data_IF_533333691264
#
_entry.id   IF_533333691264
#
_cell.length_a   1.000
_cell.length_b   1.000
_cell.length_c   1.000
_cell.angle_alpha   90.00
_cell.angle_beta   90.00
_cell.angle_gamma   90.00
#
_symmetry.space_group_name_H-M   'P 1'
#
loop_
_entity.id
_entity.type
_entity.pdbx_description
1 polymer ?
#
# COMPACT_ATOMS: atom_id res chain seq x y z
N UNK A 1 -13.59 35.23 -7.45
CA UNK A 1 -13.36 34.14 -5.92
C UNK A 1 -12.42 33.79 -6.05
N UNK A 2 -11.18 33.63 -5.11
CA UNK A 2 -9.70 32.91 -5.44
C UNK A 2 -10.16 31.56 -4.77
N UNK A 3 -9.56 30.78 -5.60
CA UNK A 3 -10.52 29.25 -5.42
C UNK A 3 -9.55 28.87 -3.92
N UNK A 4 -9.57 28.33 -2.80
CA UNK A 4 -8.91 28.10 -1.93
C UNK A 4 -8.44 26.77 -2.53
N UNK A 5 -7.06 26.71 -2.30
CA UNK A 5 -6.36 25.39 -2.36
C UNK A 5 -6.36 24.42 -1.44
N UNK A 6 -6.29 23.17 -1.55
CA UNK A 6 -6.54 21.90 -0.92
C UNK A 6 -4.95 22.23 0.07
N UNK A 7 -5.66 22.09 1.30
CA UNK A 7 -3.74 21.51 2.02
C UNK A 7 -3.66 20.80 2.24
N UNK A 8 -2.44 20.04 1.61
CA UNK A 8 -2.30 18.72 1.63
C UNK A 8 -0.87 18.47 2.85
N UNK A 9 -0.60 16.99 3.43
CA UNK A 9 0.37 17.09 4.41
C UNK A 9 1.75 16.78 4.24
N UNK A 10 1.90 16.85 2.70
CA UNK A 10 3.12 16.80 2.14
C UNK A 10 3.58 17.92 1.26
N UNK A 11 2.27 18.77 1.33
CA UNK A 11 2.44 20.38 0.35
C UNK A 11 2.48 20.32 -0.84
N UNK A 12 2.73 18.97 -1.92
CA UNK A 12 2.38 19.47 -2.87
C UNK A 12 0.59 19.36 -3.46
N UNK A 13 0.35 20.17 -4.67
CA UNK A 13 -0.93 20.64 -4.67
C UNK A 13 -1.95 19.66 -5.22
N UNK A 14 -1.09 17.94 -5.29
CA UNK A 14 -1.96 16.86 -6.00
C UNK A 14 -2.13 16.01 -4.24
N UNK A 15 -3.40 14.93 -4.78
CA UNK A 15 -3.64 14.07 -3.36
C UNK A 15 -2.84 13.26 -3.45
N UNK A 16 -2.52 12.58 -2.19
CA UNK A 16 -1.61 11.53 -2.44
C UNK A 16 -2.36 10.57 -1.18
N UNK A 17 -3.72 9.23 -2.14
CA UNK A 17 -4.09 8.38 -1.44
C UNK A 17 -3.47 6.85 -1.53
N UNK A 18 -3.48 6.29 -0.33
CA UNK A 18 -2.98 5.29 0.19
C UNK A 18 -3.71 4.36 -0.09
N UNK A 19 -3.46 3.14 -0.27
CA UNK A 19 -4.62 1.52 0.09
C UNK A 19 -4.19 0.93 0.77
N UNK A 20 -3.71 0.19 1.86
CA UNK A 20 -3.14 -0.58 2.46
C UNK A 20 -4.25 -2.08 2.65
N UNK A 21 -3.27 -2.79 3.25
CA UNK A 21 -4.00 -4.35 3.32
C UNK A 21 -3.23 -5.27 2.97
N UNK A 22 -3.23 -6.92 3.26
CA UNK A 22 -2.89 -7.83 2.75
C UNK A 22 -3.19 -8.25 1.56
N UNK A 23 -2.48 -9.35 1.05
CA UNK A 23 -2.87 -9.74 0.17
C UNK A 23 -3.93 -10.73 -0.18
N UNK A 24 -4.77 -10.46 -1.15
CA UNK A 24 -6.34 -10.98 -1.00
C UNK A 24 -7.36 -10.18 -0.59
N UNK A 25 -6.97 -9.09 -0.15
CA UNK A 25 -7.78 -8.08 0.72
C UNK A 25 -8.75 -7.40 -0.18
N UNK A 26 -8.45 -7.04 -1.44
CA UNK A 26 -9.06 -6.68 -2.73
C UNK A 26 -8.61 -5.33 -3.24
N UNK A 27 -7.75 -4.53 -2.67
CA UNK A 27 -6.93 -3.56 -2.93
C UNK A 27 -6.68 -2.90 -4.30
N UNK A 28 -6.37 -4.15 -5.22
CA UNK A 28 -6.51 -3.54 -6.36
C UNK A 28 -8.14 -3.39 -7.19
N UNK A 29 -8.91 -3.76 -7.08
CA UNK A 29 -10.57 -3.90 -7.76
C UNK A 29 -11.15 -2.32 -6.64
N UNK A 30 -10.49 -2.49 -5.66
CA UNK A 30 -11.40 -0.77 -5.25
C UNK A 30 -10.53 0.66 -5.64
N UNK A 31 -9.11 0.93 -6.06
CA UNK A 31 -8.06 1.16 -6.38
C UNK A 31 -8.72 1.40 -7.88
N UNK A 32 -8.93 0.76 -8.75
CA UNK A 32 -9.46 0.83 -10.18
C UNK A 32 -11.05 1.22 -10.33
N UNK A 33 -11.41 1.17 -8.93
CA UNK A 33 -13.05 1.94 -9.14
C UNK A 33 -12.93 3.03 -8.96
N UNK A 34 -12.02 3.87 -7.68
CA UNK A 34 -11.85 4.75 -7.37
C UNK A 34 -11.13 5.80 -8.57
N UNK A 35 -10.03 4.96 -9.26
CA UNK A 35 -10.05 5.73 -10.13
C UNK A 35 -10.46 6.34 -11.21
N UNK A 36 -11.58 5.31 -11.64
CA UNK A 36 -12.72 5.70 -13.09
C UNK A 36 -13.42 6.77 -12.00
N UNK A 37 -13.70 6.57 -10.85
CA UNK A 37 -14.65 7.86 -10.29
C UNK A 37 -13.87 8.69 -10.02
N UNK A 38 -12.57 8.95 -10.16
CA UNK A 38 -12.26 10.55 -9.61
C UNK A 38 -11.51 11.14 -11.17
N UNK A 39 -11.41 10.15 -12.14
CA UNK A 39 -11.56 10.89 -13.46
C UNK A 39 -12.88 11.47 -13.84
N UNK A 40 -14.54 10.84 -13.67
CA UNK A 40 -15.31 11.27 -13.75
C UNK A 40 -15.15 13.11 -13.20
N UNK A 41 -14.79 13.13 -12.23
CA UNK A 41 -14.97 14.68 -11.16
C UNK A 41 -13.66 15.48 -12.33
N UNK A 42 -13.30 15.04 -13.34
CA UNK A 42 -12.35 15.45 -13.87
C UNK A 42 -10.76 16.30 -13.51
N UNK A 43 -10.66 14.64 -12.27
CA UNK A 43 -8.98 15.07 -12.06
C UNK A 43 -8.30 14.32 -12.52
N UNK A 44 -7.04 14.32 -12.72
CA UNK A 44 -5.85 13.42 -13.50
C UNK A 44 -5.45 12.19 -12.38
N UNK A 45 -5.65 11.36 -12.58
CA UNK A 45 -5.67 9.80 -11.45
C UNK A 45 -3.81 9.38 -12.39
N UNK A 46 -3.25 8.99 -11.43
CA UNK A 46 -1.96 8.19 -11.89
C UNK A 46 -1.84 7.15 -10.26
N UNK A 47 -1.82 5.56 -11.43
CA UNK A 47 -1.54 4.83 -10.10
C UNK A 47 -0.30 4.09 -9.92
N UNK A 48 0.23 4.00 -9.28
CA UNK A 48 1.50 3.34 -8.80
C UNK A 48 1.51 2.12 -7.24
N UNK A 49 2.29 0.96 -8.33
CA UNK A 49 2.38 -0.05 -6.79
C UNK A 49 3.59 -0.66 -6.49
N UNK A 50 3.54 -0.79 -5.43
CA UNK A 50 4.89 -1.88 -4.81
C UNK A 50 5.76 -2.80 -6.12
N UNK A 51 6.76 -2.88 -5.99
CA UNK A 51 7.64 -3.12 -7.39
C UNK A 51 7.06 -3.01 -8.69
N UNK A 52 6.77 -1.86 -8.79
CA UNK A 52 6.57 -1.40 -10.52
C UNK A 52 7.89 -0.31 -10.55
N UNK A 53 9.05 -0.25 -10.31
CA UNK A 53 9.65 0.68 -10.68
C UNK A 53 10.44 -0.05 -11.97
N UNK A 54 10.52 0.72 -13.02
CA UNK A 54 10.97 0.10 -14.40
C UNK A 54 12.30 -0.24 -13.89
N UNK A 55 13.26 0.17 -13.26
CA UNK A 55 14.96 0.23 -12.96
C UNK A 55 15.12 -1.43 -12.15
N UNK A 56 14.27 -1.77 -10.95
CA UNK A 56 14.36 -2.48 -9.97
C UNK A 56 13.59 -3.59 -9.75
N UNK A 57 12.03 -3.40 -10.61
CA UNK A 57 10.98 -4.42 -10.49
C UNK A 57 11.80 -5.70 -10.71
N UNK A 58 12.43 -5.96 -12.17
CA UNK A 58 12.71 -7.03 -12.79
C UNK A 58 13.99 -8.03 -11.75
N UNK A 59 14.52 -6.78 -11.49
CA UNK A 59 15.68 -7.25 -10.47
C UNK A 59 15.25 -8.31 -8.88
N UNK A 60 14.12 -7.91 -8.44
CA UNK A 60 13.55 -8.33 -7.47
C UNK A 60 12.96 -9.51 -7.89
N UNK A 61 12.06 -9.54 -9.15
CA UNK A 61 11.51 -10.91 -9.44
C UNK A 61 12.64 -11.96 -9.38
N UNK A 62 13.98 -11.66 -10.40
CA UNK A 62 14.64 -12.51 -10.63
C UNK A 62 15.12 -12.98 -9.36
N UNK A 63 15.49 -12.05 -8.03
CA UNK A 63 15.53 -12.58 -7.23
C UNK A 63 14.81 -13.30 -6.06
N UNK A 64 13.36 -12.82 -6.14
CA UNK A 64 13.12 -14.05 -5.81
C UNK A 64 12.41 -15.36 -6.26
N UNK A 65 12.52 -15.67 -7.45
CA UNK A 65 12.73 -16.54 -8.33
C UNK A 65 14.19 -17.30 -7.84
N UNK A 66 14.98 -17.05 -7.58
CA UNK A 66 16.30 -17.64 -7.32
C UNK A 66 16.13 -17.78 -5.73
N UNK A 67 15.45 -17.42 -4.64
CA UNK A 67 15.67 -17.53 -3.22
C UNK A 67 16.82 -16.50 -3.20
N UNK A 68 17.17 -15.40 -3.47
CA UNK A 68 18.16 -15.20 -3.10
C UNK A 68 17.68 -13.98 -2.24
N UNK A 69 16.91 -13.68 -1.54
CA UNK A 69 16.35 -12.09 -0.29
C UNK A 69 16.51 -12.91 0.64
N UNK A 70 17.54 -12.48 1.43
CA UNK A 70 17.54 -12.43 2.98
C UNK A 70 16.83 -11.38 3.51
N UNK A 71 16.30 -10.84 4.69
CA UNK A 71 15.64 -9.79 5.23
C UNK A 71 15.99 -8.21 5.11
N UNK A 72 17.42 -8.38 5.56
CA UNK A 72 18.16 -7.02 4.99
C UNK A 72 17.91 -6.85 3.46
N UNK A 73 18.58 -7.79 2.46
CA UNK A 73 18.59 -7.51 1.00
C UNK A 73 17.00 -6.81 0.68
N UNK A 74 15.81 -7.66 0.69
CA UNK A 74 14.67 -7.51 0.54
C UNK A 74 14.58 -6.09 1.01
N UNK A 75 14.91 -5.67 2.34
CA UNK A 75 14.09 -4.46 2.49
C UNK A 75 14.99 -3.43 1.60
N UNK A 76 16.33 -3.79 1.24
CA UNK A 76 16.91 -2.43 0.56
C UNK A 76 16.26 -2.56 -0.83
N UNK A 77 15.92 -3.84 -1.25
CA UNK A 77 15.48 -3.77 -3.09
C UNK A 77 14.35 -2.60 -3.20
N UNK A 78 13.63 -3.56 -2.19
CA UNK A 78 12.12 -2.77 -1.76
C UNK A 78 12.03 -1.46 -1.79
N UNK A 79 12.74 -0.45 -0.92
CA UNK A 79 13.38 0.64 -0.63
C UNK A 79 13.65 1.36 -2.01
N UNK A 80 14.48 0.95 -2.55
CA UNK A 80 14.84 1.29 -3.96
C UNK A 80 14.00 1.76 -4.91
N UNK A 81 13.06 0.46 -5.29
CA UNK A 81 12.19 0.53 -5.73
C UNK A 81 10.85 1.83 -5.58
N UNK A 82 10.80 1.64 -4.28
CA UNK A 82 9.85 2.54 -3.69
C UNK A 82 10.92 4.22 -3.91
N UNK A 83 11.49 3.94 -3.96
CA UNK A 83 12.52 5.60 -4.34
C UNK A 83 12.41 5.36 -5.28
N UNK A 84 12.86 4.84 -6.38
CA UNK A 84 12.68 5.05 -7.76
C UNK A 84 11.49 5.85 -8.36
N UNK A 85 9.99 5.21 -7.87
CA UNK A 85 9.00 5.39 -8.29
C UNK A 85 8.29 6.68 -7.73
N UNK A 86 9.20 7.10 -6.45
CA UNK A 86 8.49 7.95 -5.68
C UNK A 86 9.32 9.27 -6.55
N UNK A 87 10.48 9.29 -6.80
CA UNK A 87 11.75 10.50 -7.34
C UNK A 87 11.11 10.78 -8.77
N UNK A 88 10.31 9.87 -9.61
CA UNK A 88 10.32 9.35 -11.16
C UNK A 88 8.67 9.45 -11.56
N UNK A 89 7.77 9.44 -10.63
CA UNK A 89 6.15 8.81 -11.20
C UNK A 89 5.38 10.19 -9.82
N UNK A 90 5.68 9.56 -8.37
CA UNK A 90 4.65 10.06 -7.76
C UNK A 90 5.07 11.56 -7.08
N UNK A 91 6.20 11.93 -6.94
CA UNK A 91 6.45 13.56 -6.66
C UNK A 91 6.17 14.41 -8.41
N UNK A 92 6.41 14.21 -9.43
CA UNK A 92 6.09 14.50 -10.52
C UNK A 92 4.47 15.02 -10.64
N UNK A 93 3.49 13.70 -10.49
CA UNK A 93 2.19 13.56 -10.37
C UNK A 93 1.53 14.81 -9.22
N UNK A 94 1.93 14.67 -8.22
CA UNK A 94 1.82 15.56 -7.11
C UNK A 94 1.76 16.87 -7.36
N UNK A 95 3.22 17.27 -7.82
CA UNK A 95 3.21 18.58 -8.22
C UNK A 95 2.54 19.36 -9.54
N UNK A 96 2.16 18.18 -10.32
CA UNK A 96 1.31 18.33 -11.39
C UNK A 96 -0.34 18.80 -10.94
N UNK A 97 -0.68 18.73 -9.13
CA UNK A 97 -1.68 18.51 -9.30
C UNK A 97 -3.06 17.57 -9.49
N UNK A 98 -2.02 16.07 -9.67
CA UNK A 98 -2.81 14.91 -9.88
C UNK A 98 -3.14 14.17 -8.50
N UNK A 99 -4.24 13.45 -8.41
CA UNK A 99 -4.60 12.24 -7.25
C UNK A 99 -3.72 11.09 -7.28
N UNK A 100 -2.87 11.16 -6.67
CA UNK A 100 -2.34 9.40 -6.58
C UNK A 100 -2.70 8.78 -5.94
N UNK A 101 -3.07 7.66 -6.43
CA UNK A 101 -3.19 6.18 -6.08
C UNK A 101 -2.37 5.05 -5.51
N UNK A 102 -2.29 4.93 -4.31
CA UNK A 102 -0.95 4.17 -4.19
C UNK A 102 -1.36 2.22 -4.06
N UNK A 103 -1.23 1.59 -4.03
CA UNK A 103 -1.67 -0.24 -4.10
C UNK A 103 -0.19 -0.08 -3.35
N UNK A 104 -0.61 0.21 -1.24
CA UNK A 104 0.55 -0.15 -0.97
C UNK A 104 1.64 0.98 -0.91
N UNK A 105 2.26 1.27 0.74
CA UNK A 105 3.24 2.45 1.33
C UNK A 105 4.14 1.97 1.75
N UNK A 106 4.45 3.03 2.76
CA UNK A 106 5.66 2.55 3.51
C UNK A 106 5.29 1.39 4.89
N UNK A 107 3.94 1.43 4.93
CA UNK A 107 3.19 0.70 6.00
C UNK A 107 3.52 -0.74 5.63
N UNK A 108 3.54 -0.93 4.43
CA UNK A 108 3.50 -2.52 4.24
C UNK A 108 5.09 -2.82 4.27
N UNK A 109 6.02 -2.08 3.91
CA UNK A 109 7.45 -2.70 4.73
C UNK A 109 7.59 -2.26 6.30
N UNK A 110 6.96 -1.43 6.68
CA UNK A 110 6.74 -1.57 8.02
C UNK A 110 6.44 -2.50 8.34
N UNK A 111 5.37 -3.48 8.63
CA UNK A 111 4.99 -4.35 8.72
C UNK A 111 5.83 -5.85 8.55
N UNK A 112 5.98 -5.87 7.28
CA UNK A 112 6.15 -6.94 6.17
C UNK A 112 7.86 -7.20 6.82
N UNK A 113 8.61 -5.88 6.91
CA UNK A 113 10.23 -5.84 7.26
C UNK A 113 10.54 -6.30 8.66
N UNK A 114 9.24 -5.95 9.80
CA UNK A 114 9.74 -6.14 10.91
C UNK A 114 9.12 -7.66 11.34
N UNK A 115 8.48 -8.16 10.67
CA UNK A 115 8.17 -9.67 10.81
C UNK A 115 9.41 -10.48 10.10
N UNK A 116 9.71 -10.17 9.09
CA UNK A 116 11.40 -10.92 8.82
C UNK A 116 12.44 -10.51 9.78
N UNK A 117 12.16 -9.89 10.83
CA UNK A 117 13.28 -9.90 11.47
C UNK A 117 14.04 -8.47 11.71
N UNK A 118 13.98 -7.43 11.08
CA UNK A 118 14.79 -6.31 10.65
C UNK A 118 14.10 -5.78 11.80
N UNK A 119 15.23 -4.24 12.45
CA UNK A 119 14.95 -3.66 13.14
C UNK A 119 13.48 -3.06 12.86
N UNK A 120 12.51 -2.57 13.70
CA UNK A 120 11.85 -1.15 14.08
C UNK A 120 11.85 -0.32 13.27
N UNK A 121 13.10 0.47 14.19
CA UNK A 121 13.62 1.96 13.79
C UNK A 121 14.28 1.93 12.71
N UNK A 122 15.16 1.02 12.10
CA UNK A 122 15.88 0.70 10.94
C UNK A 122 15.23 1.15 9.53
N UNK A 123 14.13 -0.09 9.64
CA UNK A 123 13.07 0.10 8.54
C UNK A 123 12.24 1.60 8.28
N UNK A 124 12.00 2.40 9.69
CA UNK A 124 10.94 3.55 9.25
C UNK A 124 12.30 4.41 9.20
N UNK A 125 13.46 4.34 9.63
CA UNK A 125 14.64 5.38 8.70
C UNK A 125 14.82 5.32 7.64
N UNK A 126 14.71 4.01 6.69
CA UNK A 126 14.91 3.47 5.48
C UNK A 126 13.94 4.74 4.65
N UNK A 127 12.64 4.82 5.35
CA UNK A 127 11.51 5.26 4.31
C UNK A 127 11.73 7.07 5.04
N UNK A 128 11.99 7.56 5.83
CA UNK A 128 12.33 8.80 6.18
C UNK A 128 12.08 9.59 5.01
N UNK A 129 12.76 9.69 4.08
CA UNK A 129 11.92 10.63 2.51
C UNK A 129 10.57 10.42 2.22
N UNK A 130 9.76 9.71 2.17
CA UNK A 130 8.47 9.32 2.17
C UNK A 130 7.83 10.56 2.34
N UNK A 131 6.86 10.92 1.54
CA UNK A 131 6.09 12.00 2.63
C UNK A 131 4.57 11.52 3.08
N UNK A 132 4.37 12.36 4.15
CA UNK A 132 2.76 11.39 4.56
C UNK A 132 1.74 11.75 3.78
N UNK A 133 1.32 11.30 3.15
CA UNK A 133 0.01 10.47 2.57
C UNK A 133 -1.55 11.57 3.51
N UNK A 134 -2.03 12.10 2.39
CA UNK A 134 -3.09 12.59 2.97
C UNK A 134 -4.23 11.81 3.52
N UNK A 135 -4.67 10.89 2.91
CA UNK A 135 -5.38 9.90 3.06
C UNK A 135 -4.68 8.38 3.24
N UNK A 136 -5.19 7.35 4.19
CA UNK A 136 -5.08 5.89 4.74
C UNK A 136 -5.76 5.07 4.48
N UNK A 137 -6.32 4.41 3.51
CA UNK A 137 -7.35 3.82 3.59
C UNK A 137 -6.61 2.26 3.90
N UNK A 138 -7.16 1.54 4.80
CA UNK A 138 -6.92 -0.22 5.45
C UNK A 138 -7.88 -0.84 5.08
N UNK A 139 -7.97 -2.27 4.46
CA UNK A 139 -8.69 -2.59 3.46
C UNK A 139 -8.80 -4.29 4.63
N UNK A 140 -9.19 -4.31 6.18
CA UNK A 140 -9.28 -5.33 6.98
C UNK A 140 -10.17 -6.60 6.73
N UNK A 141 -9.49 -7.79 6.87
CA UNK A 141 -10.11 -8.72 6.18
C UNK A 141 -9.60 -9.96 7.29
N UNK A 142 -9.91 -11.09 8.15
CA UNK A 142 -9.76 -12.28 8.36
C UNK A 142 -8.72 -13.02 8.03
N UNK A 143 -7.82 -14.30 8.12
CA UNK A 143 -6.52 -14.47 7.45
C UNK A 143 -7.27 -15.33 6.97
N UNK A 144 -8.44 -15.88 7.48
CA UNK A 144 -9.18 -17.12 6.95
C UNK A 144 -9.28 -17.19 5.59
N UNK A 145 -10.07 -15.73 4.99
CA UNK A 145 -10.84 -15.31 3.77
C UNK A 145 -9.92 -15.03 2.60
N UNK A 146 -8.61 -13.99 3.45
CA UNK A 146 -7.28 -13.77 2.69
C UNK A 146 -6.73 -15.38 2.29
N UNK A 147 -6.71 -16.48 2.77
CA UNK A 147 -6.02 -17.33 2.56
C UNK A 147 -6.58 -18.05 1.36
N UNK A 148 -8.78 -18.05 1.46
CA UNK A 148 -9.15 -18.74 0.49
C UNK A 148 -9.20 -18.29 -0.44
N UNK A 149 -9.15 -16.57 -1.00
CA UNK A 149 -9.25 -15.81 -2.05
C UNK A 149 -7.89 -16.05 -2.75
N UNK A 150 -6.61 -15.93 -2.06
CA UNK A 150 -5.64 -16.01 -2.47
C UNK A 150 -5.39 -17.57 -3.35
N UNK A 151 -5.95 -19.23 -2.19
CA UNK A 151 -6.19 -20.17 -3.07
C UNK A 151 -6.56 -19.79 -4.40
N UNK A 152 -7.75 -19.27 -4.79
CA UNK A 152 -8.51 -19.23 -5.75
C UNK A 152 -8.27 -18.56 -6.74
N UNK A 153 -7.31 -17.62 -6.82
CA UNK A 153 -6.63 -16.38 -7.71
C UNK A 153 -5.25 -17.45 -8.17
N UNK A 154 -4.28 -17.33 -7.39
CA UNK A 154 -2.94 -16.89 -8.14
C UNK A 154 -1.91 -18.34 -7.19
N UNK A 155 -2.34 -18.50 -6.07
CA UNK A 155 -1.87 -19.66 -5.51
C UNK A 155 -0.80 -18.49 -4.34
N UNK A 156 -0.01 -19.90 -3.38
CA UNK A 156 0.49 -19.23 -2.60
C UNK A 156 2.05 -19.28 -2.47
N UNK A 157 2.51 -17.47 -2.66
CA UNK A 157 3.79 -17.32 -2.94
C UNK A 157 4.41 -17.70 -1.99
N UNK A 158 5.84 -17.76 -1.92
CA UNK A 158 6.99 -18.41 -1.27
C UNK A 158 7.01 -17.26 -0.03
N UNK A 159 7.31 -15.65 -0.20
CA UNK A 159 7.88 -14.67 0.39
C UNK A 159 6.37 -14.09 0.77
N UNK A 160 5.18 -14.55 0.14
CA UNK A 160 3.86 -13.93 0.76
C UNK A 160 3.73 -14.71 1.97
N UNK A 161 4.20 -16.44 2.10
CA UNK A 161 3.48 -16.94 3.25
C UNK A 161 4.48 -16.71 3.92
N UNK A 162 5.60 -16.51 4.11
CA UNK A 162 6.52 -16.23 5.43
C UNK A 162 7.64 -17.50 5.00
N UNK A 163 7.40 -18.41 4.24
CA UNK A 163 8.48 -19.77 3.97
C UNK A 163 9.75 -19.42 4.06
N UNK A 164 10.27 -18.15 3.50
CA UNK A 164 11.69 -17.40 3.47
C UNK A 164 11.91 -17.18 4.92
N UNK A 165 11.35 -17.32 6.04
CA UNK A 165 11.39 -17.05 7.30
C UNK A 165 11.03 -18.35 8.34
N UNK A 166 10.68 -19.62 7.99
CA UNK A 166 10.78 -20.59 8.50
C UNK A 166 9.56 -20.99 9.35
N UNK A 167 8.92 -20.08 9.28
CA UNK A 167 7.40 -19.91 10.30
C UNK A 167 6.99 -21.43 10.47
N UNK A 168 7.27 -22.55 9.31
CA UNK A 168 6.22 -23.60 9.18
C UNK A 168 6.55 -24.31 8.35
N UNK A 169 6.78 -25.69 7.85
CA UNK A 169 7.23 -26.53 7.26
C UNK A 169 6.16 -26.65 6.02
N UNK A 170 4.69 -26.07 6.50
CA UNK A 170 3.20 -26.59 6.04
C UNK A 170 3.18 -24.95 5.36
N UNK A 171 2.81 -25.09 4.53
CA UNK A 171 2.49 -23.72 3.09
C UNK A 171 1.12 -23.05 3.98
N UNK A 172 0.20 -23.77 3.95
CA UNK A 172 -1.02 -23.17 4.91
C UNK A 172 -1.00 -22.60 5.84
N UNK A 173 -0.57 -23.61 7.09
CA UNK A 173 0.06 -23.05 8.14
C UNK A 173 1.02 -21.91 8.14
N UNK A 174 2.48 -21.74 7.45
CA UNK A 174 3.11 -20.88 7.45
C UNK A 174 2.57 -19.31 6.75
N UNK A 175 1.66 -19.40 6.45
CA UNK A 175 0.60 -18.59 5.28
C UNK A 175 0.47 -18.04 6.51
N UNK A 176 -0.74 -18.52 7.41
CA UNK A 176 -1.49 -17.85 8.59
C UNK A 176 -0.89 -17.13 9.63
N UNK A 177 0.43 -17.85 10.20
CA UNK A 177 1.47 -17.48 10.94
C UNK A 177 1.63 -16.52 10.09
N UNK A 178 2.21 -15.62 9.14
CA UNK A 178 2.82 -14.67 8.51
C UNK A 178 2.08 -13.62 8.35
N UNK A 179 1.07 -14.14 8.14
CA UNK A 179 -0.33 -13.04 8.24
C UNK A 179 -0.91 -12.02 9.55
N UNK A 180 -1.01 -13.24 10.24
CA UNK A 180 -1.50 -12.72 11.70
C UNK A 180 -0.50 -11.82 11.92
N UNK A 181 0.66 -12.17 11.85
CA UNK A 181 1.92 -11.62 12.29
C UNK A 181 1.87 -10.05 11.73
N UNK A 182 1.43 -9.88 10.68
CA UNK A 182 1.51 -9.20 9.31
C UNK A 182 0.48 -7.91 9.90
N UNK A 183 -1.01 -8.27 10.11
CA UNK A 183 -2.13 -7.92 10.69
C UNK A 183 -1.70 -7.14 12.20
N UNK A 184 -0.98 -7.56 12.90
CA UNK A 184 -0.66 -7.80 14.91
C UNK A 184 0.17 -6.13 14.15
N UNK A 185 0.62 -5.69 13.41
CA UNK A 185 1.82 -5.09 13.09
C UNK A 185 0.90 -3.85 12.35
N UNK A 186 -0.13 -3.71 11.47
CA UNK A 186 -0.92 -3.37 11.28
C UNK A 186 -1.60 -2.29 12.40
N UNK A 187 -2.49 -3.50 13.28
CA UNK A 187 -3.28 -2.90 14.70
C UNK A 187 -2.27 -1.73 15.17
N UNK A 188 -0.30 -1.86 15.45
CA UNK A 188 -0.24 -1.05 15.68
C UNK A 188 -0.20 0.14 15.20
N UNK A 189 -0.22 0.22 13.54
CA UNK A 189 0.36 1.16 13.45
C UNK A 189 -1.10 2.40 12.90
N UNK A 190 -2.46 1.47 12.99
CA UNK A 190 -3.85 2.43 12.98
C UNK A 190 -4.29 3.40 13.68
N UNK A 191 -4.05 3.75 14.49
CA UNK A 191 -3.92 4.62 15.50
C UNK A 191 -3.03 6.04 15.13
N UNK A 192 -1.89 5.53 15.17
CA UNK A 192 -0.59 6.04 15.00
C UNK A 192 -0.56 6.87 13.54
N UNK A 193 -1.32 6.83 12.72
CA UNK A 193 -0.82 6.79 11.27
C UNK A 193 -2.43 7.52 10.76
N UNK A 194 -3.39 7.10 12.04
CA UNK A 194 -4.24 7.89 11.18
C UNK A 194 -5.24 6.95 10.29
N UNK A 195 -5.27 5.44 9.62
CA UNK A 195 -5.55 5.32 9.06
C UNK A 195 -7.19 5.03 9.25
N UNK A 196 -8.00 4.92 7.90
CA UNK A 196 -9.67 4.91 7.73
C UNK A 196 -9.66 3.29 7.53
N UNK A 197 -9.76 2.71 8.60
CA UNK A 197 -10.12 1.58 8.78
C UNK A 197 -11.46 1.21 8.04
N UNK A 198 -11.58 0.23 7.29
CA UNK A 198 -12.88 -0.45 6.34
C UNK A 198 -12.62 -1.85 6.76
N UNK A 199 -13.95 -2.37 6.71
CA UNK A 199 -14.02 -3.91 6.91
C UNK A 199 -14.03 -4.43 5.33
N UNK A 200 -13.01 -4.98 5.25
CA UNK A 200 -13.26 -5.36 3.42
C UNK A 200 -14.13 -7.07 3.13
N UNK A 201 -14.80 -6.96 4.00
CA UNK A 201 -15.79 -8.51 3.85
C UNK A 201 -17.34 -7.60 3.49
N UNK A 202 -17.56 -6.53 4.05
CA UNK A 202 -18.53 -5.79 2.88
C UNK A 202 -18.54 -5.53 1.31
N UNK A 203 -19.80 -5.26 1.26
CA UNK A 203 -19.74 -5.05 -0.68
C UNK A 203 -19.08 -4.52 -0.72
N UNK A 204 -18.56 -4.48 -2.21
CA UNK A 204 -17.44 -3.41 -2.81
C UNK A 204 -18.00 -2.06 -3.11
N UNK A 205 -19.43 -2.24 -3.36
CA UNK A 205 -19.75 -0.78 -3.38
C UNK A 205 -20.20 0.18 -1.88
N UNK A 206 -20.38 -0.33 -0.91
CA UNK A 206 -20.22 -0.22 0.46
C UNK A 206 -18.43 0.47 0.40
N UNK A 207 -17.56 -0.10 0.46
CA UNK A 207 -16.80 -0.04 0.71
C UNK A 207 -15.99 1.32 -0.65
N UNK A 208 -16.90 1.18 -1.49
CA UNK A 208 -16.19 2.12 -2.44
C UNK A 208 -17.16 3.77 -1.96
N UNK A 209 -18.01 3.83 -1.85
CA UNK A 209 -19.25 4.59 -0.88
C UNK A 209 -18.56 5.48 -0.06
N UNK A 210 -17.86 4.79 1.15
CA UNK A 210 -17.15 5.12 2.49
C UNK A 210 -15.67 5.53 1.85
N UNK A 211 -14.79 5.09 0.99
CA UNK A 211 -13.50 5.84 0.29
C UNK A 211 -13.65 7.19 -0.55
N UNK A 212 -14.75 7.19 -1.55
CA UNK A 212 -15.29 8.13 -2.13
C UNK A 212 -15.56 9.52 -1.44
N UNK A 213 -16.37 9.17 0.01
CA UNK A 213 -16.97 10.18 0.76
C UNK A 213 -15.61 10.87 1.58
N UNK A 214 -14.60 10.47 2.09
CA UNK A 214 -13.31 10.62 2.43
C UNK A 214 -12.70 11.64 1.58
N UNK A 215 -12.78 10.81 0.00
CA UNK A 215 -12.07 11.96 -1.04
C UNK A 215 -12.73 13.17 -1.15
N UNK A 216 -14.02 12.81 -1.29
CA UNK A 216 -14.85 14.11 -1.43
C UNK A 216 -14.43 14.96 -0.77
N UNK A 217 -14.87 15.21 0.76
CA UNK A 217 -15.01 15.97 1.88
C UNK A 217 -13.16 17.09 1.27
N UNK A 218 -12.01 15.76 1.25
CA UNK A 218 -10.68 17.05 1.02
C UNK A 218 -10.96 17.65 -0.52
N UNK A 219 -11.64 17.29 -1.12
CA UNK A 219 -12.00 17.87 -2.81
C UNK A 219 -12.77 19.18 -2.03
N UNK A 220 -13.53 18.93 -1.55
CA UNK A 220 -14.88 20.39 -1.19
C UNK A 220 -14.20 21.12 -0.81
N UNK A 221 -13.13 20.74 0.29
CA UNK A 221 -12.47 21.91 1.25
C UNK A 221 -11.38 22.75 -0.10
N UNK A 222 -11.23 23.06 -1.03
CA UNK A 222 -10.15 23.72 -2.26
C UNK A 222 -10.37 22.78 -3.36
N UNK A 223 -9.28 23.53 -4.33
CA UNK A 223 -9.33 22.69 -5.49
C UNK A 223 -7.57 22.61 -5.95
N UNK A 224 -7.70 20.67 -6.61
CA UNK A 224 -5.97 20.59 -6.73
C UNK A 224 -5.68 21.88 -7.56
N UNK A 225 -4.37 22.29 -7.41
CA UNK A 225 -3.72 23.61 -8.41
C UNK A 225 -2.26 22.71 -9.26
#
# INVERSE_FOLDING_TARGET
MKNKKIQTKHGYPGLLVVIEGTDGSGRSTQINLLKNWIEKQCYGVIISEWKSSELIASVIDTAKEKNLLNANTFSLMYASDFAHRLENVIIPALKSGFVVLLDRYTYTAFARDVVRGVKPKWVRKLYDFAPDPDLVFYLEQPVDVLLKRIIASKGLDYYESGRDIGLSTDFYESFKIYQNKILEEYEQMKEKHGFITIDGMQPIDVIQEKMREEIKNILASGTLS
#
